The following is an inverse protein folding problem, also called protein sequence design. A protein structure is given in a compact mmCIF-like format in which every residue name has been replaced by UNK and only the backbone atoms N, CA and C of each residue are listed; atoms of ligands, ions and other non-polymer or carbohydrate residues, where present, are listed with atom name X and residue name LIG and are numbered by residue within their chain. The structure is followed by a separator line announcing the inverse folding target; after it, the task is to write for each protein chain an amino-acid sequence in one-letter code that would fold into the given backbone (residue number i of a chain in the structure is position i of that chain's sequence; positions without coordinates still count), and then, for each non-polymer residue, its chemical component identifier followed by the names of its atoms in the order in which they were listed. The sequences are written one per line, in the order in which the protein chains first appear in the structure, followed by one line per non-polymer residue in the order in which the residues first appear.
data_IF_723190951726
#
_entry.id   IF_723190951726
#
_cell.length_a   1.000
_cell.length_b   1.000
_cell.length_c   1.000
_cell.angle_alpha   90.00
_cell.angle_beta   90.00
_cell.angle_gamma   90.00
#
_symmetry.space_group_name_H-M   'P 1'
#
loop_
_entity.id
_entity.type
_entity.pdbx_description
1 polymer ?
#
# COMPACT_ATOMS: atom_id res chain seq x y z
N UNK A 1 -1.82 -10.00 -0.87
CA UNK A 1 -1.33 -8.91 -1.25
C UNK A 1 0.30 -9.07 -0.05
N UNK A 2 1.06 -8.19 0.17
CA UNK A 2 2.05 -7.83 0.82
C UNK A 2 2.77 -6.51 0.26
N UNK A 3 2.34 -5.14 1.56
CA UNK A 3 2.62 -3.99 1.32
C UNK A 3 3.61 -3.82 2.49
N UNK A 4 4.57 -3.15 2.10
CA UNK A 4 6.09 -2.66 2.64
C UNK A 4 6.01 -1.31 2.35
N UNK A 5 7.34 -0.64 3.04
CA UNK A 5 7.68 0.68 2.72
C UNK A 5 9.14 0.40 2.43
N UNK A 6 10.04 1.39 1.59
CA UNK A 6 11.26 1.89 0.99
C UNK A 6 11.84 2.83 1.25
N UNK A 7 12.99 3.10 1.74
CA UNK A 7 13.69 4.02 1.69
C UNK A 7 13.96 4.86 -0.21
N UNK A 8 13.64 5.99 -0.41
CA UNK A 8 13.81 6.35 -1.79
C UNK A 8 14.05 7.93 -1.66
N UNK A 9 15.39 8.21 -1.96
CA UNK A 9 15.65 9.64 -2.05
C UNK A 9 16.61 9.88 -0.80
N UNK A 10 16.58 11.40 -0.42
CA UNK A 10 17.50 11.77 1.04
C UNK A 10 16.04 11.20 2.41
N UNK A 11 15.17 11.68 2.10
CA UNK A 11 14.43 11.22 3.37
C UNK A 11 12.78 10.71 2.63
N UNK A 12 12.29 10.00 1.56
CA UNK A 12 11.36 9.76 1.36
C UNK A 12 11.12 8.32 1.52
N UNK A 13 9.98 8.18 1.50
CA UNK A 13 9.55 6.53 1.32
C UNK A 13 8.40 6.11 0.56
N UNK A 14 8.65 5.15 -0.02
CA UNK A 14 8.62 4.42 -0.90
C UNK A 14 6.79 3.20 -0.92
N UNK A 15 5.83 3.04 -0.99
CA UNK A 15 5.35 1.62 -1.24
C UNK A 15 5.95 0.72 -1.80
N UNK A 16 5.57 -0.76 -1.71
CA UNK A 16 6.13 -1.82 -2.22
C UNK A 16 4.96 -2.75 -2.06
N UNK A 17 4.22 -3.05 -3.12
CA UNK A 17 3.63 -4.05 -3.30
C UNK A 17 3.98 -5.25 -3.85
N UNK A 18 3.80 -6.61 -3.47
CA UNK A 18 4.10 -7.81 -3.90
C UNK A 18 3.14 -9.08 -3.76
N UNK A 19 3.33 -10.18 -4.37
CA UNK A 19 2.43 -10.71 -4.28
C UNK A 19 2.69 -11.80 -2.77
N UNK A 20 1.70 -11.77 -2.36
CA UNK A 20 1.58 -13.01 -1.16
C UNK A 20 1.26 -13.86 -1.15
N UNK A 21 2.20 -15.31 -1.66
CA UNK A 21 1.79 -16.41 -2.39
C UNK A 21 1.18 -17.25 -0.78
N UNK A 22 0.56 -18.28 -1.17
CA UNK A 22 0.00 -19.08 -0.31
C UNK A 22 0.20 -19.76 0.52
N UNK A 23 1.64 -20.19 0.10
CA UNK A 23 2.75 -21.24 0.79
C UNK A 23 3.89 -20.53 1.48
N UNK A 24 3.29 -19.65 2.31
CA UNK A 24 3.92 -19.04 3.17
C UNK A 24 5.78 -18.88 3.53
N UNK A 25 6.10 -18.48 1.91
CA UNK A 25 7.44 -18.10 1.15
C UNK A 25 7.76 -16.48 1.56
N UNK A 26 6.50 -15.80 1.47
CA UNK A 26 6.71 -14.51 1.44
C UNK A 26 6.06 -13.28 2.38
N UNK A 27 4.99 -14.03 3.84
CA UNK A 27 4.91 -13.42 4.64
C UNK A 27 5.75 -13.30 5.87
N UNK A 28 6.30 -12.41 6.47
CA UNK A 28 7.11 -12.47 7.52
C UNK A 28 6.10 -13.18 8.91
N UNK A 29 6.88 -13.55 9.74
CA UNK A 29 5.81 -14.15 10.94
C UNK A 29 5.49 -12.77 11.81
N UNK A 30 6.59 -12.26 11.49
CA UNK A 30 5.41 -10.59 12.01
C UNK A 30 4.95 -9.61 11.29
N UNK A 31 4.82 -9.80 9.66
CA UNK A 31 3.48 -9.31 8.95
C UNK A 31 2.50 -9.40 10.20
N UNK A 32 1.44 -7.77 9.65
CA UNK A 32 -0.18 -7.39 10.33
C UNK A 32 -0.51 -7.84 9.07
N UNK A 33 -1.79 -8.29 9.99
CA UNK A 33 -2.82 -8.79 8.64
C UNK A 33 -4.15 -8.05 9.00
N UNK A 34 -3.75 -7.10 7.83
CA UNK A 34 -5.05 -6.00 7.39
C UNK A 34 -5.86 -6.40 6.78
N UNK A 35 -7.99 -6.14 7.05
CA UNK A 35 -8.65 -6.21 6.23
C UNK A 35 -8.79 -4.63 5.19
N UNK A 36 -8.76 -4.51 3.84
CA UNK A 36 -8.89 -3.46 3.46
C UNK A 36 -10.11 -3.53 3.21
N UNK A 37 -11.41 -2.27 3.38
CA UNK A 37 -12.11 -2.73 2.72
C UNK A 37 -12.19 -1.84 0.83
N UNK A 38 -13.28 -2.46 0.41
CA UNK A 38 -13.22 -2.36 -1.11
C UNK A 38 -14.87 -2.03 -1.28
N UNK A 39 -14.18 -1.07 -2.51
CA UNK A 39 -15.84 -0.06 -2.65
C UNK A 39 -16.52 -1.01 -3.61
N UNK A 40 -16.49 -1.99 -4.53
CA UNK A 40 -16.65 -2.85 -5.13
C UNK A 40 -18.15 -3.72 -4.11
N UNK A 41 -18.89 -3.50 -4.44
CA UNK A 41 -20.06 -4.40 -3.88
C UNK A 41 -19.97 -5.22 -4.50
N UNK A 42 -19.59 -6.03 -5.27
CA UNK A 42 -19.78 -7.55 -6.01
C UNK A 42 -18.94 -8.35 -5.64
N UNK A 43 -18.02 -8.10 -4.64
CA UNK A 43 -16.51 -8.79 -3.64
C UNK A 43 -17.83 -9.16 -2.79
N UNK A 44 -18.32 -10.32 -2.59
CA UNK A 44 -18.68 -11.20 -1.27
C UNK A 44 -17.91 -10.92 -0.34
N UNK A 45 -18.20 -10.76 0.65
CA UNK A 45 -18.30 -10.31 2.38
C UNK A 45 -16.47 -10.22 2.89
N UNK A 46 -16.21 -8.78 3.46
CA UNK A 46 -15.19 -8.24 4.11
C UNK A 46 -13.91 -8.11 3.23
N UNK A 47 -13.64 -7.53 2.14
CA UNK A 47 -13.08 -7.05 1.85
C UNK A 47 -11.90 -8.15 1.33
N UNK A 48 -10.45 -7.27 0.73
CA UNK A 48 -9.10 -7.68 0.34
C UNK A 48 -8.09 -7.98 1.95
N UNK A 49 -8.13 -9.29 2.03
CA UNK A 49 -6.55 -9.42 2.93
C UNK A 49 -5.31 -9.05 2.38
N UNK A 50 -4.70 -7.93 3.41
CA UNK A 50 -3.04 -7.94 3.04
C UNK A 50 -2.29 -7.44 4.68
N UNK A 51 -1.12 -8.01 3.88
CA UNK A 51 0.17 -8.45 4.90
C UNK A 51 0.68 -7.20 4.77
N UNK A 52 0.84 -6.31 6.22
CA UNK A 52 1.63 -5.13 6.35
C UNK A 52 2.71 -5.43 7.15
N UNK A 53 4.07 -4.61 6.34
CA UNK A 53 5.05 -4.99 7.07
C UNK A 53 5.11 -3.78 8.58
N UNK A 54 5.76 -4.56 9.64
CA UNK A 54 5.86 -3.72 10.77
C UNK A 54 6.35 -1.97 10.64
N UNK A 55 7.42 -2.16 9.87
CA UNK A 55 7.79 -0.66 9.80
C UNK A 55 7.24 0.14 8.69
N UNK A 56 6.33 -0.22 8.02
CA UNK A 56 5.03 0.06 6.93
C UNK A 56 4.15 0.73 7.85
N UNK A 57 3.68 -0.39 8.75
CA UNK A 57 1.93 -0.24 9.42
C UNK A 57 1.78 1.45 9.53
N UNK A 58 2.78 2.14 10.58
CA UNK A 58 2.52 3.59 10.96
C UNK A 58 2.60 4.20 10.05
N UNK A 59 3.12 4.06 8.99
CA UNK A 59 3.40 5.03 7.81
C UNK A 59 1.90 4.70 6.54
N UNK A 60 1.38 3.85 7.03
CA UNK A 60 0.25 3.61 5.99
C UNK A 60 -0.78 3.57 6.50
N UNK A 61 -1.03 3.44 7.80
CA UNK A 61 -2.43 3.68 8.58
C UNK A 61 -3.36 4.93 7.56
N UNK A 62 -4.40 4.75 7.49
CA UNK A 62 -4.80 5.96 6.72
C UNK A 62 -5.46 6.19 5.68
N UNK A 63 -4.02 5.04 4.65
CA UNK A 63 -3.75 5.73 3.25
C UNK A 63 -5.09 5.14 2.66
N UNK A 64 -5.42 5.72 1.78
CA UNK A 64 -6.09 4.73 0.57
C UNK A 64 -5.41 4.96 -1.02
N UNK A 65 -5.97 3.62 -1.16
CA UNK A 65 -5.26 3.32 -2.37
C UNK A 65 -6.23 3.51 -4.06
N UNK A 66 -5.94 4.26 -4.45
CA UNK A 66 -6.86 4.10 -6.23
C UNK A 66 -5.77 3.63 -7.45
N UNK A 67 -6.62 3.15 -8.02
CA UNK A 67 -5.85 3.12 -9.58
C UNK A 67 -6.77 3.56 -10.59
N UNK A 68 -5.86 4.71 -11.00
CA UNK A 68 -6.28 5.47 -11.87
C UNK A 68 -5.63 5.52 -13.40
N UNK A 69 -7.00 5.00 -14.37
CA UNK A 69 -6.60 4.99 -15.62
C UNK A 69 -6.91 5.77 -16.43
N UNK A 70 -6.20 6.86 -17.19
CA UNK A 70 -6.30 7.78 -18.31
C UNK A 70 -5.76 7.00 -19.43
N UNK A 71 -5.94 8.13 -20.66
CA UNK A 71 -5.53 7.85 -21.92
C UNK A 71 -3.82 7.79 -21.81
N UNK A 72 -3.22 8.41 -21.02
CA UNK A 72 -1.58 8.51 -21.10
C UNK A 72 -1.06 7.78 -19.52
N UNK A 73 -1.66 7.36 -19.09
CA UNK A 73 -0.68 6.26 -17.24
C UNK A 73 -1.94 5.67 -17.06
N UNK A 74 -1.83 4.67 -16.50
CA UNK A 74 -2.28 3.33 -15.60
C UNK A 74 -1.34 2.98 -14.40
N UNK A 75 -1.89 4.15 -13.05
CA UNK A 75 -0.95 4.08 -12.17
C UNK A 75 -1.92 3.82 -10.68
N UNK A 76 -1.34 3.19 -9.70
CA UNK A 76 -1.80 3.58 -8.55
C UNK A 76 -1.37 4.72 -7.80
N UNK A 77 -2.74 5.42 -7.23
CA UNK A 77 -2.32 6.37 -6.25
C UNK A 77 -2.45 6.15 -5.03
N UNK A 78 -1.67 6.92 -3.94
CA UNK A 78 -1.81 6.28 -2.47
C UNK A 78 -1.62 7.38 -1.78
N UNK A 79 -3.25 8.18 -1.03
CA UNK A 79 -3.15 9.39 -0.62
C UNK A 79 -3.38 8.99 0.90
N UNK A 80 -2.03 9.50 1.28
CA UNK A 80 -1.41 9.12 2.92
C UNK A 80 -2.32 10.80 3.70
N UNK A 81 -3.12 10.08 4.37
CA UNK A 81 -3.16 11.83 5.44
C UNK A 81 -2.29 11.86 6.14
N UNK A 82 -1.00 11.35 6.53
CA UNK A 82 0.08 11.17 7.47
C UNK A 82 1.25 12.01 6.75
N UNK A 83 0.85 11.99 4.95
CA UNK A 83 2.17 12.33 4.27
C UNK A 83 1.87 14.17 4.62
N UNK A 84 2.96 14.74 4.75
CA UNK A 84 3.16 15.81 4.31
C UNK A 84 4.15 16.48 3.59
N UNK A 85 4.09 15.54 2.33
CA UNK A 85 4.71 16.03 1.22
C UNK A 85 5.11 14.88 0.60
N UNK A 86 4.11 14.93 -0.82
CA UNK A 86 4.35 14.04 -2.27
C UNK A 86 5.33 14.14 -3.22
N UNK A 87 6.55 13.39 -3.53
CA UNK A 87 6.83 13.92 -4.56
C UNK A 87 5.86 13.57 -6.18
N UNK A 88 6.24 14.50 -7.13
CA UNK A 88 5.30 14.85 -8.27
C UNK A 88 5.09 14.01 -9.20
N UNK A 89 5.39 12.86 -8.61
CA UNK A 89 5.11 11.63 -9.89
C UNK A 89 4.50 10.21 -8.86
N UNK A 90 4.13 10.80 -7.21
CA UNK A 90 3.37 9.71 -6.67
C UNK A 90 4.21 8.70 -6.16
N UNK A 91 5.75 8.36 -6.39
CA UNK A 91 6.28 7.28 -6.02
C UNK A 91 6.53 6.99 -4.88
N UNK A 92 6.82 8.11 -4.12
CA UNK A 92 7.38 8.50 -3.06
C UNK A 92 6.34 10.08 -1.93
N UNK A 93 6.94 9.48 -0.87
CA UNK A 93 5.97 10.43 0.41
C UNK A 93 6.99 10.57 1.36
N UNK A 94 6.59 11.67 2.04
CA UNK A 94 7.21 12.07 3.67
C UNK A 94 6.39 12.34 4.29
N UNK A 95 6.49 11.42 5.65
CA UNK A 95 5.86 11.78 7.18
C UNK A 95 6.26 12.33 7.87
#
# INVERSE_FOLDING_TARGET
IRLGTKKRGCNGLSYTLNYAYADHSTHHPRDEVMTIQLDDISLPGNGLKVYVEPMALMNVIGTTMDFVDDEMSSEFVFLNPNSKGECGCGESFNV
#
